data_IF_627901105332
#
_entry.id   IF_627901105332
#
_cell.length_a   1.000
_cell.length_b   1.000
_cell.length_c   1.000
_cell.angle_alpha   90.00
_cell.angle_beta   90.00
_cell.angle_gamma   90.00
#
_symmetry.space_group_name_H-M   'P 1'
#
loop_
_entity.id
_entity.type
_entity.pdbx_description
1 polymer ?
#
# COMPACT_ATOMS: atom_id res chain seq x y z
N UNK A 1 6.52 17.78 -10.17
CA UNK A 1 6.88 16.64 -10.02
C UNK A 1 8.88 16.46 -9.41
N UNK A 2 9.23 17.77 -9.93
CA UNK A 2 10.88 17.72 -9.24
C UNK A 2 10.38 18.05 -7.51
N UNK A 3 9.86 18.60 -6.89
CA UNK A 3 9.97 18.67 -5.55
C UNK A 3 9.63 17.43 -5.01
N UNK A 4 8.45 16.70 -4.87
CA UNK A 4 8.59 15.85 -4.11
C UNK A 4 9.43 14.38 -4.56
N UNK A 5 9.89 14.65 -5.38
CA UNK A 5 10.95 13.36 -5.66
C UNK A 5 11.88 13.60 -4.77
N UNK A 6 12.56 15.05 -4.97
CA UNK A 6 13.41 15.45 -3.83
C UNK A 6 13.28 15.29 -2.10
N UNK A 7 12.53 15.17 -1.62
CA UNK A 7 11.73 14.98 -0.47
C UNK A 7 11.57 13.58 -0.24
N UNK A 8 11.44 12.64 -0.91
CA UNK A 8 11.25 10.84 -0.57
C UNK A 8 12.56 10.78 -0.65
N UNK A 9 13.62 11.16 -1.93
CA UNK A 9 15.14 10.97 -1.70
C UNK A 9 15.53 11.38 -0.61
N UNK A 10 15.00 12.41 0.03
CA UNK A 10 15.58 12.57 1.10
C UNK A 10 15.59 11.63 2.36
N UNK A 11 14.27 11.23 2.52
CA UNK A 11 13.79 10.73 3.76
C UNK A 11 14.61 9.31 3.10
N UNK A 12 14.70 9.05 2.39
CA UNK A 12 15.27 7.59 1.52
C UNK A 12 16.98 7.75 2.79
N UNK A 13 17.23 8.50 2.14
CA UNK A 13 18.71 8.29 2.88
C UNK A 13 18.59 9.05 4.55
N UNK A 14 17.45 9.05 5.20
CA UNK A 14 17.47 9.13 6.74
C UNK A 14 17.58 7.74 7.19
N UNK A 15 18.29 7.15 8.17
CA UNK A 15 17.99 6.33 9.14
C UNK A 15 16.82 6.13 10.01
N UNK A 16 16.02 4.67 9.76
CA UNK A 16 14.80 4.53 10.35
C UNK A 16 14.47 5.43 11.81
N UNK A 17 14.95 5.83 12.61
CA UNK A 17 15.12 6.79 14.24
C UNK A 17 15.29 8.31 13.86
N UNK A 18 15.70 8.71 12.41
CA UNK A 18 15.15 9.92 12.30
C UNK A 18 13.82 9.96 11.64
N UNK A 19 13.73 9.03 10.98
CA UNK A 19 12.53 9.35 10.13
C UNK A 19 11.15 9.43 11.23
N UNK A 20 11.24 8.32 12.10
CA UNK A 20 10.68 8.01 13.22
C UNK A 20 10.93 10.11 14.17
N UNK A 21 11.34 10.16 14.27
CA UNK A 21 11.81 11.44 14.89
C UNK A 21 10.78 12.67 14.33
N UNK A 22 10.93 12.59 13.26
CA UNK A 22 10.69 13.31 12.06
C UNK A 22 9.34 13.30 11.43
N UNK A 23 8.54 12.40 11.29
CA UNK A 23 7.61 12.24 11.01
C UNK A 23 6.70 11.53 11.59
N UNK A 24 5.11 11.71 11.19
CA UNK A 24 4.60 10.96 12.23
C UNK A 24 3.69 9.68 11.83
N UNK A 25 4.58 8.85 13.24
CA UNK A 25 4.10 7.20 12.94
C UNK A 25 2.43 6.94 12.57
N UNK A 26 2.49 5.88 11.70
CA UNK A 26 0.84 5.55 11.32
C UNK A 26 0.77 4.47 11.87
N UNK A 27 1.34 3.46 11.96
CA UNK A 27 1.50 1.66 12.32
C UNK A 27 2.48 1.05 11.57
N UNK A 28 2.56 0.02 12.09
CA UNK A 28 3.87 -0.60 11.49
C UNK A 28 2.97 -2.26 11.31
N UNK A 29 3.52 -3.26 10.54
CA UNK A 29 3.39 -4.68 10.23
C UNK A 29 4.59 -5.03 10.95
N UNK A 30 5.05 -6.58 10.53
CA UNK A 30 5.84 -6.96 11.03
C UNK A 30 7.50 -6.69 10.52
N UNK A 31 7.67 -6.19 9.10
CA UNK A 31 8.76 -6.42 8.78
C UNK A 31 9.14 -4.56 8.00
N UNK A 32 7.60 -3.78 8.19
CA UNK A 32 7.58 -2.37 7.76
C UNK A 32 6.93 -1.29 8.55
N UNK A 33 7.64 0.17 8.86
CA UNK A 33 7.17 1.15 9.89
C UNK A 33 6.47 1.95 8.77
N UNK A 34 5.50 2.66 9.09
CA UNK A 34 4.50 3.64 8.17
C UNK A 34 4.53 5.32 8.74
N UNK A 35 5.03 6.07 8.33
CA UNK A 35 5.25 7.44 8.31
C UNK A 35 3.92 8.14 7.51
N UNK A 36 3.08 9.25 7.92
CA UNK A 36 2.93 10.04 7.40
C UNK A 36 3.99 11.46 7.04
N UNK A 37 4.32 11.67 5.55
CA UNK A 37 5.04 12.69 5.22
C UNK A 37 3.89 13.82 5.45
N UNK A 38 3.02 13.62 4.54
CA UNK A 38 2.38 15.06 5.32
C UNK A 38 0.46 14.60 4.82
N UNK A 39 0.10 15.42 4.64
CA UNK A 39 -1.59 15.03 4.58
C UNK A 39 -1.94 14.34 3.46
N UNK A 40 -1.13 14.23 2.55
CA UNK A 40 -1.64 13.47 0.76
C UNK A 40 -0.59 12.68 0.74
N UNK A 41 0.43 12.26 1.67
CA UNK A 41 1.39 11.09 1.50
C UNK A 41 1.58 10.21 2.63
N UNK A 42 2.22 9.07 1.94
CA UNK A 42 3.00 8.32 3.26
C UNK A 42 4.07 7.27 2.75
N UNK A 43 5.17 7.22 3.43
CA UNK A 43 5.92 6.03 3.23
C UNK A 43 5.65 4.89 4.12
N UNK A 44 6.37 3.95 3.46
CA UNK A 44 6.50 2.32 3.85
C UNK A 44 7.78 2.42 4.04
N UNK A 45 8.87 2.32 5.19
CA UNK A 45 10.01 1.91 5.05
C UNK A 45 10.34 0.20 5.78
N UNK A 46 11.11 0.04 5.25
CA UNK A 46 11.19 -1.72 5.51
C UNK A 46 12.59 -1.38 7.21
N UNK A 47 12.36 -2.42 7.31
CA UNK A 47 12.73 -2.82 8.83
C UNK A 47 13.88 -3.80 9.06
N UNK A 48 13.65 -4.88 7.97
CA UNK A 48 14.61 -6.01 7.06
C UNK A 48 14.54 -6.37 5.98
N UNK A 49 14.99 -7.49 5.84
CA UNK A 49 14.49 -8.38 4.11
C UNK A 49 13.48 -8.52 3.86
N UNK A 50 12.68 -8.63 4.49
CA UNK A 50 11.08 -9.34 4.22
C UNK A 50 10.51 -7.68 3.96
N UNK A 51 10.48 -6.82 4.59
CA UNK A 51 10.18 -5.53 4.17
C UNK A 51 10.86 -5.03 2.68
N UNK A 52 11.80 -5.16 2.72
CA UNK A 52 12.51 -4.81 1.67
C UNK A 52 12.14 -5.75 0.37
N UNK A 53 11.73 -6.83 0.44
CA UNK A 53 10.63 -7.91 -0.52
C UNK A 53 9.56 -6.98 -0.78
N UNK A 54 9.02 -7.09 0.42
CA UNK A 54 7.12 -6.65 0.11
C UNK A 54 7.10 -5.22 -0.52
N UNK A 55 8.00 -4.32 -0.36
CA UNK A 55 8.44 -3.21 -1.05
C UNK A 55 8.41 -3.18 -2.24
N UNK A 56 9.53 -4.28 -2.85
CA UNK A 56 9.93 -4.61 -4.21
C UNK A 56 8.88 -5.00 -4.58
N UNK A 57 7.27 -5.88 -4.17
CA UNK A 57 6.52 -6.56 -4.89
C UNK A 57 5.17 -5.84 -5.18
N UNK A 58 5.25 -5.17 -4.30
CA UNK A 58 4.30 -4.21 -4.19
C UNK A 58 4.14 -2.69 -5.06
N UNK A 59 5.47 -2.34 -5.69
CA UNK A 59 6.03 -1.88 -6.59
C UNK A 59 5.78 -2.29 -8.15
N UNK A 60 5.95 -3.80 -7.98
CA UNK A 60 6.22 -4.58 -8.94
C UNK A 60 4.55 -4.76 -9.38
N UNK A 61 3.79 -5.49 -8.79
CA UNK A 61 2.39 -5.25 -9.07
C UNK A 61 1.73 -4.20 -9.63
N UNK A 62 2.08 -3.15 -9.29
CA UNK A 62 1.66 -1.88 -9.52
C UNK A 62 1.89 -1.54 -10.59
N UNK A 63 3.07 -1.53 -10.94
CA UNK A 63 3.98 -1.20 -12.42
C UNK A 63 3.61 -2.65 -13.46
N UNK A 64 3.15 -3.52 -12.95
CA UNK A 64 3.25 -4.56 -13.59
C UNK A 64 1.61 -4.82 -14.21
N UNK A 65 0.71 -4.02 -13.47
CA UNK A 65 -0.70 -4.30 -13.52
C UNK A 65 -1.33 -3.67 -14.74
N UNK A 66 -2.05 -4.37 -15.32
CA UNK A 66 -3.01 -3.94 -16.44
C UNK A 66 -4.20 -2.67 -15.84
N UNK A 67 -4.66 -1.73 -16.75
CA UNK A 67 -5.16 -0.66 -16.35
C UNK A 67 -6.64 -0.70 -15.70
N UNK A 68 -7.43 -2.02 -15.84
CA UNK A 68 -8.67 -2.16 -15.12
C UNK A 68 -8.30 -2.50 -13.93
N UNK A 69 -7.51 -3.81 -13.50
CA UNK A 69 -6.67 -3.84 -12.19
C UNK A 69 -6.24 -3.11 -11.60
N UNK A 70 -5.12 -2.02 -12.18
CA UNK A 70 -4.68 -0.87 -11.37
C UNK A 70 -5.78 0.13 -10.61
N UNK A 71 -6.82 -0.18 -11.28
CA UNK A 71 -8.02 1.00 -10.38
C UNK A 71 -8.00 0.55 -9.03
N UNK A 72 -7.99 -0.72 -8.67
CA UNK A 72 -7.80 -1.47 -7.28
C UNK A 72 -7.05 -0.99 -6.52
N UNK A 73 -5.62 -0.98 -7.04
CA UNK A 73 -4.55 -0.38 -6.33
C UNK A 73 -4.20 0.81 -6.17
N UNK A 74 -3.82 1.28 -5.03
CA UNK A 74 -3.29 2.69 -4.27
C UNK A 74 -2.09 3.28 -4.83
N UNK A 75 -1.89 4.01 -5.86
CA UNK A 75 -0.79 4.24 -6.60
C UNK A 75 0.32 4.44 -5.60
N UNK A 76 1.63 3.59 -6.34
CA UNK A 76 2.63 3.91 -5.89
C UNK A 76 3.49 5.29 -6.41
N UNK A 77 4.23 6.31 -6.27
CA UNK A 77 4.27 7.34 -6.89
C UNK A 77 6.12 7.35 -6.68
N UNK A 78 6.45 6.66 -5.85
CA UNK A 78 8.05 6.78 -5.99
C UNK A 78 8.37 5.21 -5.11
N UNK A 79 9.37 4.61 -5.50
CA UNK A 79 10.08 3.99 -5.20
C UNK A 79 11.84 3.27 -5.47
N UNK A 80 12.51 2.98 -3.91
CA UNK A 80 13.53 2.68 -3.89
C UNK A 80 14.04 1.62 -3.30
N UNK A 81 14.63 0.58 -3.06
CA UNK A 81 14.91 -0.33 -2.16
C UNK A 81 14.52 -0.11 -1.33
N UNK A 82 13.87 -0.91 -0.33
CA UNK A 82 13.75 -0.90 1.31
C UNK A 82 12.49 0.80 1.54
N UNK A 83 11.88 1.55 0.49
CA UNK A 83 11.04 2.40 0.97
C UNK A 83 9.91 2.42 -0.65
N UNK A 84 8.89 2.37 -0.53
CA UNK A 84 7.74 3.21 -1.23
C UNK A 84 7.10 4.51 -0.98
N UNK A 85 6.61 5.13 -1.68
CA UNK A 85 5.31 6.23 -1.02
C UNK A 85 4.75 6.13 -2.18
N UNK A 86 3.88 6.31 -1.39
CA UNK A 86 1.94 6.42 -1.63
C UNK A 86 0.98 7.41 -1.40
N UNK A 87 -0.14 7.68 -2.19
CA UNK A 87 -1.44 8.72 -1.80
C UNK A 87 -1.56 8.03 -0.40
N UNK A 88 -1.93 9.06 0.42
CA UNK A 88 -2.49 8.93 1.83
C UNK A 88 -3.69 8.45 1.73
N UNK A 89 -4.35 7.50 1.75
CA UNK A 89 -5.81 6.96 1.98
C UNK A 89 -5.95 7.03 3.42
N UNK A 90 -7.14 7.24 3.65
CA UNK A 90 -7.93 6.82 4.88
C UNK A 90 -8.42 5.29 5.35
N UNK A 91 -7.94 4.66 6.13
CA UNK A 91 -7.85 2.86 6.33
C UNK A 91 -9.63 2.94 6.55
N UNK A 92 -9.65 1.76 5.92
CA UNK A 92 -10.91 0.69 5.96
C UNK A 92 -11.37 0.72 7.38
N UNK A 93 -10.44 0.45 7.69
CA UNK A 93 -10.59 -0.12 9.40
C UNK A 93 -11.07 0.78 10.37
N UNK A 94 -11.05 1.95 10.05
CA UNK A 94 -11.72 3.02 10.61
C UNK A 94 -12.92 3.32 11.11
N UNK A 95 -13.51 2.35 9.82
CA UNK A 95 -15.24 2.07 9.42
C UNK A 95 -15.48 1.07 9.49
N UNK A 96 -15.00 -0.05 9.49
CA UNK A 96 -15.18 -1.88 9.67
C UNK A 96 -14.40 -2.16 10.28
N UNK A 97 -14.96 -2.83 11.40
CA UNK A 97 -14.16 -3.82 12.50
C UNK A 97 -14.16 -5.21 12.06
N UNK A 98 -15.28 -5.52 11.58
CA UNK A 98 -14.82 -6.76 11.02
C UNK A 98 -13.42 -7.13 10.55
N UNK A 99 -12.54 -8.67 10.11
CA UNK A 99 -11.08 -8.44 10.13
C UNK A 99 -11.49 -8.71 8.48
N UNK A 100 -12.29 -8.81 7.70
CA UNK A 100 -12.54 -9.22 6.58
C UNK A 100 -13.71 -8.76 5.68
N UNK A 101 -13.48 -8.24 4.60
CA UNK A 101 -14.26 -7.83 3.80
C UNK A 101 -15.02 -8.58 2.67
N UNK A 102 -16.63 -8.25 2.77
CA UNK A 102 -16.83 -8.58 1.51
C UNK A 102 -16.53 -7.56 0.21
N UNK A 103 -15.70 -8.02 -0.61
CA UNK A 103 -15.24 -7.42 -1.94
C UNK A 103 -16.84 -6.65 -2.33
N UNK A 104 -17.21 -7.59 -2.92
CA UNK A 104 -18.72 -6.65 -3.52
C UNK A 104 -19.89 -5.50 -2.76
N UNK A 105 -19.48 -5.48 -1.58
CA UNK A 105 -19.99 -4.32 -0.79
C UNK A 105 -18.73 -3.63 -0.75
N UNK A 106 -18.01 -3.53 -0.63
CA UNK A 106 -16.53 -2.04 -1.02
C UNK A 106 -16.22 -1.57 -2.01
N UNK A 107 -16.48 -2.69 -3.34
CA UNK A 107 -16.49 -2.11 -4.64
C UNK A 107 -17.66 -2.71 -5.29
N UNK A 108 -18.54 -2.01 -5.57
CA UNK A 108 -20.02 -1.61 -6.42
C UNK A 108 -19.48 -2.44 -8.25
N UNK A 109 -18.44 -2.60 -8.40
CA UNK A 109 -17.60 -2.79 -10.03
C UNK A 109 -18.63 -4.15 -9.90
N UNK A 110 -19.26 -4.51 -11.25
CA UNK A 110 -19.53 -5.99 -11.65
C UNK A 110 -18.79 -7.26 -11.28
N UNK A 111 -17.76 -6.96 -11.60
CA UNK A 111 -16.57 -7.97 -11.62
C UNK A 111 -15.60 -8.11 -10.32
N UNK A 112 -15.77 -7.01 -9.64
CA UNK A 112 -14.94 -6.74 -8.56
C UNK A 112 -14.10 -7.82 -7.33
N UNK A 113 -14.67 -8.72 -7.17
CA UNK A 113 -14.48 -10.12 -7.22
C UNK A 113 -13.33 -11.18 -7.64
N UNK A 114 -13.93 -11.24 -9.04
CA UNK A 114 -13.11 -11.74 -10.20
C UNK A 114 -12.18 -11.20 -10.44
N UNK A 115 -11.96 -9.88 -10.52
CA UNK A 115 -10.86 -9.07 -10.84
C UNK A 115 -10.01 -9.20 -9.68
N UNK A 116 -9.95 -9.33 -8.24
CA UNK A 116 -9.09 -9.43 -7.16
C UNK A 116 -8.58 -10.87 -7.59
N UNK A 117 -9.76 -11.59 -7.73
CA UNK A 117 -9.16 -13.18 -8.12
C UNK A 117 -7.74 -12.85 -8.73
N UNK A 118 -8.10 -12.03 -10.10
CA UNK A 118 -7.24 -12.01 -11.38
C UNK A 118 -5.98 -12.16 -11.17
N UNK A 119 -6.01 -10.99 -10.36
CA UNK A 119 -4.44 -9.85 -9.67
C UNK A 119 -3.92 -10.52 -8.68
N UNK A 120 -4.69 -11.75 -7.78
CA UNK A 120 -3.99 -12.85 -6.82
C UNK A 120 -3.65 -13.52 -7.57
N UNK A 121 -3.98 -14.45 -8.79
CA UNK A 121 -3.18 -15.37 -9.22
C UNK A 121 -2.39 -15.04 -10.47
N UNK A 122 -2.40 -13.70 -11.09
CA UNK A 122 -1.14 -12.94 -11.94
C UNK A 122 0.42 -13.04 -11.17
N UNK A 123 -0.09 -12.50 -10.18
CA UNK A 123 1.09 -12.25 -8.94
C UNK A 123 1.45 -12.76 -7.83
N UNK A 124 0.88 -14.01 -7.36
CA UNK A 124 0.52 -14.75 -6.45
C UNK A 124 0.62 -14.50 -4.93
N UNK A 125 -0.04 -13.39 -5.10
CA UNK A 125 -0.66 -12.70 -4.08
C UNK A 125 -1.51 -13.21 -2.78
N UNK A 126 -1.40 -12.88 -1.53
CA UNK A 126 -1.86 -13.98 -0.99
C UNK A 126 -2.96 -13.32 -0.93
N UNK A 127 -4.64 -14.13 -0.85
CA UNK A 127 -5.66 -13.95 -1.39
C UNK A 127 -6.56 -13.37 0.33
N UNK A 128 -6.28 -13.78 1.80
CA UNK A 128 -6.25 -13.79 2.51
C UNK A 128 -6.28 -12.20 2.43
N UNK A 129 -5.14 -11.30 2.35
CA UNK A 129 -4.49 -10.35 2.43
C UNK A 129 -5.68 -9.12 1.82
N UNK A 130 -5.93 -9.64 0.66
CA UNK A 130 -6.61 -8.84 -0.50
C UNK A 130 -8.23 -9.06 0.41
N UNK A 131 -8.84 -9.96 0.90
CA UNK A 131 -9.90 -9.56 1.62
C UNK A 131 -9.40 -9.21 3.34
N UNK A 132 -8.36 -9.38 3.42
CA UNK A 132 -8.59 -8.22 5.07
C UNK A 132 -8.77 -6.61 4.62
N UNK A 133 -9.81 -6.54 5.74
CA UNK A 133 -9.89 -5.12 5.97
C UNK A 133 -9.14 -4.24 6.74
N UNK A 134 -7.54 -4.34 7.06
CA UNK A 134 -6.78 -3.43 6.84
C UNK A 134 -6.26 -3.31 5.59
N UNK A 135 -5.93 -4.46 4.80
CA UNK A 135 -5.12 -3.99 3.19
C UNK A 135 -6.29 -2.53 2.13
N UNK A 136 -7.32 -2.37 2.86
CA UNK A 136 -8.15 -1.32 2.30
C UNK A 136 -8.03 0.04 2.68
N UNK A 137 -8.24 0.82 1.97
CA UNK A 137 -8.11 2.45 2.21
C UNK A 137 -9.25 3.23 1.36
N UNK A 138 -9.95 4.14 2.06
CA UNK A 138 -10.70 5.26 0.77
C UNK A 138 -9.27 6.77 0.36
N UNK A 139 -9.32 6.76 -1.02
CA UNK A 139 -8.89 7.68 -1.42
C UNK A 139 -9.33 8.33 -2.40
N UNK A 140 -9.48 9.35 -2.51
CA UNK A 140 -10.24 10.53 -3.65
C UNK A 140 -11.76 9.53 -3.49
N UNK A 141 -12.55 9.18 -2.84
CA UNK A 141 -14.06 8.33 -2.36
C UNK A 141 -13.89 7.55 -3.34
N UNK A 142 -12.40 6.49 -3.72
CA UNK A 142 -12.95 4.99 -4.07
C UNK A 142 -12.03 4.17 -3.24
N UNK A 143 -12.57 3.30 -2.78
CA UNK A 143 -11.92 2.26 -2.17
C UNK A 143 -10.89 1.46 -2.89
N UNK A 144 -9.46 1.30 -2.31
CA UNK A 144 -8.48 0.96 -3.00
C UNK A 144 -7.81 0.04 -1.87
N UNK A 145 -6.84 -1.17 -2.56
CA UNK A 145 -5.94 -1.47 -1.85
C UNK A 145 -4.56 -0.88 -1.35
N UNK A 146 -4.46 -0.77 -0.30
CA UNK A 146 -3.42 -0.12 0.22
C UNK A 146 -2.16 -1.04 0.96
N UNK A 147 -2.45 -2.14 1.02
CA UNK A 147 -1.71 -2.96 1.08
C UNK A 147 -1.59 -4.57 0.31
N UNK A 148 -0.78 -5.00 -0.85
CA UNK A 148 -0.27 -5.78 -1.44
C UNK A 148 0.90 -6.07 -1.57
N UNK A 149 1.72 -6.51 -0.79
CA UNK A 149 2.86 -6.69 -0.61
C UNK A 149 3.35 -8.47 -0.37
N UNK A 150 2.09 -8.89 0.15
CA UNK A 150 2.22 -10.34 0.37
C UNK A 150 2.00 -11.16 -0.58
N UNK A 151 2.82 -12.31 -0.56
CA UNK A 151 2.97 -13.36 -1.78
C UNK A 151 2.74 -14.57 -0.86
N UNK A 152 2.17 -15.78 -1.62
CA UNK A 152 1.88 -17.39 -1.48
C UNK A 152 3.34 -17.45 -1.57
#
# INVERSE_FOLDING_TARGET
MGSMSKLFNRIYDMELYEIQRSFPYLGEGISRAVFAVNNDYVVKVAKDLDGDYQCKVEYYVYTHTNKILKDYLCPIVWYKRGMIAMPRAIPLSYYIREPYIDISKVRSDRNSYEDLIRLSNKFNLLFEDIVSTSSWGILNNRMVLIDYGCTN
#
